data_IF_019887134794
#
_entry.id   IF_019887134794
#
_cell.length_a   1.000
_cell.length_b   1.000
_cell.length_c   1.000
_cell.angle_alpha   90.00
_cell.angle_beta   90.00
_cell.angle_gamma   90.00
#
_symmetry.space_group_name_H-M   'P 1'
#
loop_
_entity.id
_entity.type
_entity.pdbx_description
1 polymer ?
#
# COMPACT_ATOMS: atom_id res chain seq x y z
N UNK A 1 -0.98 -19.42 -6.81
CA UNK A 1 -0.58 -19.73 -7.94
C UNK A 1 -1.60 -19.88 -9.14
N UNK A 2 -2.50 -18.78 -9.33
CA UNK A 2 -3.98 -19.24 -9.73
C UNK A 2 -4.31 -17.92 -10.88
N UNK A 3 -3.31 -17.11 -11.16
CA UNK A 3 -3.72 -16.01 -12.17
C UNK A 3 -2.75 -16.23 -13.99
N UNK A 4 -1.97 -17.02 -13.91
CA UNK A 4 -1.01 -17.41 -14.91
C UNK A 4 -1.76 -17.99 -15.68
N UNK A 5 -2.51 -19.32 -15.66
CA UNK A 5 -3.54 -19.89 -16.38
C UNK A 5 -3.83 -19.37 -17.50
N UNK A 6 -5.14 -18.79 -17.32
CA UNK A 6 -5.85 -17.93 -18.34
C UNK A 6 -5.39 -17.37 -19.43
N UNK A 7 -4.15 -16.46 -19.68
CA UNK A 7 -3.81 -15.95 -20.65
C UNK A 7 -4.05 -16.71 -22.13
N UNK A 8 -3.31 -17.73 -21.89
CA UNK A 8 -3.45 -18.64 -23.12
C UNK A 8 -4.82 -18.85 -23.85
N UNK A 9 -5.69 -18.67 -23.34
CA UNK A 9 -7.01 -19.34 -23.62
C UNK A 9 -7.71 -17.86 -24.40
N UNK A 10 -6.69 -16.98 -24.11
CA UNK A 10 -7.29 -15.74 -25.27
C UNK A 10 -6.45 -15.21 -25.90
N UNK A 11 -5.66 -16.41 -26.91
CA UNK A 11 -4.56 -16.25 -27.22
C UNK A 11 -3.49 -15.05 -27.45
N UNK A 12 -3.24 -14.65 -25.84
CA UNK A 12 -1.90 -14.19 -25.29
C UNK A 12 -0.58 -14.94 -25.51
N UNK A 13 0.69 -14.46 -25.02
CA UNK A 13 1.85 -15.02 -25.28
C UNK A 13 2.16 -14.89 -24.05
N UNK A 14 3.05 -15.77 -23.33
CA UNK A 14 3.15 -16.18 -21.62
C UNK A 14 4.70 -15.19 -21.51
N UNK A 15 5.34 -15.29 -22.78
CA UNK A 15 6.50 -14.72 -22.59
C UNK A 15 6.77 -13.50 -23.15
N UNK A 16 5.54 -12.86 -23.52
CA UNK A 16 5.64 -11.59 -23.95
C UNK A 16 4.70 -10.63 -22.94
N UNK A 17 4.84 -10.48 -21.62
CA UNK A 17 4.20 -9.74 -20.72
C UNK A 17 4.81 -8.71 -20.52
N UNK A 18 3.88 -7.35 -20.62
CA UNK A 18 4.21 -6.18 -21.25
C UNK A 18 3.70 -5.56 -19.54
N UNK A 19 4.47 -4.86 -18.52
CA UNK A 19 3.93 -4.11 -17.58
C UNK A 19 3.41 -2.16 -17.77
N UNK A 20 2.16 -1.48 -17.60
CA UNK A 20 2.43 -0.83 -18.69
C UNK A 20 1.81 0.33 -16.95
N UNK A 21 2.03 1.21 -16.85
CA UNK A 21 1.74 2.37 -15.55
C UNK A 21 1.62 3.54 -15.64
N UNK A 22 1.11 4.59 -14.75
CA UNK A 22 1.35 6.03 -14.63
C UNK A 22 1.03 6.30 -13.24
N UNK A 23 1.84 7.45 -13.36
CA UNK A 23 1.92 7.79 -11.39
C UNK A 23 2.56 6.73 -10.89
N UNK A 24 1.63 6.62 -9.53
CA UNK A 24 1.86 5.21 -8.79
C UNK A 24 1.97 4.30 -9.24
N UNK A 25 0.85 3.89 -10.54
CA UNK A 25 1.13 2.83 -10.87
C UNK A 25 2.57 2.19 -11.77
N UNK A 26 3.23 3.46 -11.99
CA UNK A 26 4.39 3.49 -12.67
C UNK A 26 5.80 3.17 -11.77
N UNK A 27 5.11 3.73 -10.40
CA UNK A 27 6.05 3.56 -9.28
C UNK A 27 5.87 1.99 -8.82
N UNK A 28 4.90 1.41 -8.75
CA UNK A 28 5.34 0.15 -8.51
C UNK A 28 5.81 -0.70 -9.22
N UNK A 29 5.45 -0.80 -10.70
CA UNK A 29 6.22 -1.39 -11.97
C UNK A 29 7.75 -1.10 -11.82
N UNK A 30 8.35 -0.04 -11.50
CA UNK A 30 9.41 0.40 -10.74
C UNK A 30 10.23 -0.81 -10.01
N UNK A 31 9.20 -0.75 -8.71
CA UNK A 31 9.90 -1.38 -7.61
C UNK A 31 9.33 -2.99 -7.93
N UNK A 32 8.80 -3.41 -9.06
CA UNK A 32 8.63 -4.83 -9.20
C UNK A 32 9.61 -5.41 -10.48
N UNK A 33 10.04 -3.96 -10.95
CA UNK A 33 11.65 -4.24 -12.13
C UNK A 33 12.57 -4.65 -10.85
N UNK A 34 12.47 -3.78 -9.54
CA UNK A 34 14.02 -4.36 -9.21
C UNK A 34 13.84 -5.39 -8.19
N UNK A 35 12.94 -5.69 -7.66
CA UNK A 35 12.18 -7.01 -6.61
C UNK A 35 12.69 -8.54 -7.64
N UNK A 36 13.57 -8.89 -6.71
CA UNK A 36 13.84 -10.55 -7.03
C UNK A 36 12.75 -11.08 -7.18
N UNK A 37 11.48 -10.93 -5.99
CA UNK A 37 10.45 -12.04 -6.52
C UNK A 37 9.72 -12.09 -7.47
N UNK A 38 9.82 -11.24 -8.29
CA UNK A 38 8.95 -11.00 -9.77
C UNK A 38 9.47 -10.82 -10.75
N UNK A 39 11.32 -11.60 -10.81
CA UNK A 39 11.75 -12.19 -11.55
C UNK A 39 11.47 -12.95 -12.69
N UNK A 40 11.27 -12.79 -14.03
CA UNK A 40 10.58 -13.32 -14.72
C UNK A 40 9.33 -13.49 -15.03
N UNK A 41 8.67 -12.59 -14.24
CA UNK A 41 7.07 -12.95 -14.37
C UNK A 41 6.92 -11.53 -15.32
N UNK A 42 7.43 -10.86 -16.09
CA UNK A 42 7.21 -10.28 -17.00
C UNK A 42 8.71 -9.60 -17.64
N UNK A 43 8.36 -9.59 -19.16
CA UNK A 43 9.59 -9.04 -20.28
C UNK A 43 9.63 -7.86 -20.29
N UNK A 44 8.63 -6.72 -20.03
CA UNK A 44 9.01 -5.28 -21.03
C UNK A 44 8.42 -4.50 -19.80
N UNK A 45 8.63 -3.17 -19.50
CA UNK A 45 8.00 -2.39 -18.33
C UNK A 45 7.71 -0.76 -19.26
N UNK A 46 6.71 -0.30 -19.10
CA UNK A 46 6.43 1.14 -19.42
C UNK A 46 5.71 1.82 -18.63
N UNK A 47 6.65 2.63 -18.01
CA UNK A 47 6.61 3.75 -16.79
C UNK A 47 6.26 5.45 -17.39
N UNK A 48 4.86 5.65 -16.71
CA UNK A 48 4.94 7.01 -17.16
C UNK A 48 4.61 7.97 -15.92
N UNK A 49 4.98 9.19 -15.88
CA UNK A 49 5.62 10.07 -14.88
C UNK A 49 5.39 9.44 -13.32
N UNK A 50 6.26 8.19 -13.35
CA UNK A 50 6.21 7.73 -12.14
C UNK A 50 7.58 7.09 -11.74
N UNK A 51 8.50 6.82 -10.85
CA UNK A 51 9.45 5.88 -10.84
C UNK A 51 9.92 5.75 -8.99
N UNK A 52 10.12 4.61 -8.83
CA UNK A 52 10.83 3.87 -7.44
C UNK A 52 11.51 5.32 -6.51
N UNK A 53 12.55 5.77 -7.33
CA UNK A 53 13.29 7.07 -6.34
C UNK A 53 12.44 8.56 -6.37
N UNK A 54 11.02 8.15 -6.34
CA UNK A 54 10.51 9.22 -5.63
C UNK A 54 10.06 8.68 -4.51
N UNK A 55 10.18 7.27 -4.17
CA UNK A 55 10.01 7.20 -2.45
C UNK A 55 10.66 7.68 -1.96
N UNK A 56 10.77 8.37 -0.55
CA UNK A 56 11.81 8.68 0.34
C UNK A 56 12.51 7.12 0.98
N UNK A 57 13.78 7.42 0.99
CA UNK A 57 14.64 6.62 1.88
C UNK A 57 14.51 6.32 3.05
N UNK A 58 14.38 5.09 3.23
CA UNK A 58 14.12 4.85 5.32
C UNK A 58 12.73 5.22 5.69
N UNK A 59 11.69 4.94 4.89
CA UNK A 59 9.89 5.04 5.47
C UNK A 59 9.61 4.13 6.36
N UNK A 60 10.47 3.19 7.48
CA UNK A 60 10.32 2.31 8.30
C UNK A 60 9.45 2.76 9.23
N UNK A 61 10.45 3.92 10.13
CA UNK A 61 10.29 4.93 11.45
C UNK A 61 8.96 5.74 10.92
N UNK A 62 9.02 6.29 10.09
CA UNK A 62 7.66 7.18 9.91
C UNK A 62 6.54 5.94 9.34
N UNK A 63 6.55 5.13 8.56
CA UNK A 63 5.08 4.29 8.52
C UNK A 63 4.68 3.68 9.64
N UNK A 64 5.51 3.26 10.40
CA UNK A 64 5.43 2.44 12.15
C UNK A 64 4.28 4.06 12.79
N UNK A 65 5.12 5.17 13.02
CA UNK A 65 4.39 5.66 13.85
C UNK A 65 3.05 5.95 13.35
N UNK A 66 3.20 6.49 11.65
CA UNK A 66 1.44 6.41 10.96
C UNK A 66 0.67 5.70 11.22
N UNK A 67 1.43 4.05 11.47
CA UNK A 67 0.35 3.05 11.40
C UNK A 67 0.00 2.92 13.13
N UNK A 68 0.96 3.37 14.12
CA UNK A 68 0.67 3.32 15.34
C UNK A 68 -0.28 4.53 15.72
N UNK A 69 -0.16 5.37 15.11
CA UNK A 69 -1.17 6.74 15.19
C UNK A 69 -2.95 6.19 14.31
N UNK A 70 -3.06 5.58 13.58
CA UNK A 70 -4.04 5.33 12.94
C UNK A 70 -5.02 3.54 14.22
N UNK A 71 -4.03 3.11 14.35
CA UNK A 71 -4.27 2.01 15.15
C UNK A 71 -4.86 2.60 16.63
N UNK A 72 -4.37 3.42 17.14
CA UNK A 72 -4.99 4.05 18.12
C UNK A 72 -6.24 5.11 18.17
N UNK A 73 -6.36 5.42 16.60
CA UNK A 73 -7.25 6.31 16.31
C UNK A 73 -8.59 5.19 16.12
N UNK A 74 -8.35 4.48 15.97
CA UNK A 74 -9.62 3.34 15.70
C UNK A 74 -9.79 2.03 17.20
N UNK A 75 -9.30 2.43 18.32
CA UNK A 75 -9.31 1.86 19.28
C UNK A 75 -8.35 0.36 19.27
N UNK A 76 -7.76 0.23 18.29
CA UNK A 76 -6.55 -0.94 18.42
C UNK A 76 -5.30 -1.02 18.73
N UNK A 77 -4.39 0.33 19.09
CA UNK A 77 -3.66 0.28 20.18
C UNK A 77 -3.83 1.19 21.05
N UNK A 78 -3.22 1.03 21.61
CA UNK A 78 -2.66 2.70 23.16
C UNK A 78 -1.34 2.76 23.64
N UNK A 79 -0.51 3.26 24.46
CA UNK A 79 0.50 3.38 24.93
C UNK A 79 1.18 2.31 25.49
N UNK A 80 0.62 1.25 26.22
CA UNK A 80 0.74 0.00 26.83
C UNK A 80 0.78 -1.01 25.75
N UNK A 81 0.38 -1.06 24.64
CA UNK A 81 -0.16 -1.90 23.35
C UNK A 81 0.41 -1.17 22.38
N UNK A 82 1.47 -1.45 21.62
CA UNK A 82 1.88 -0.68 20.46
C UNK A 82 2.02 -1.87 19.56
N UNK A 83 2.22 -1.67 18.10
CA UNK A 83 2.77 -2.44 16.98
C UNK A 83 3.86 -3.22 17.08
N UNK A 84 4.85 -2.32 17.95
CA UNK A 84 6.53 -2.84 18.11
C UNK A 84 6.26 -3.89 19.23
N UNK A 85 5.21 -4.54 20.20
CA UNK A 85 4.70 -4.81 21.30
C UNK A 85 3.99 -6.11 21.04
N UNK A 86 2.98 -6.00 20.17
CA UNK A 86 2.09 -6.73 19.90
C UNK A 86 1.28 -6.96 18.51
N UNK A 87 2.72 -6.94 17.59
CA UNK A 87 2.02 -6.48 16.08
C UNK A 87 0.93 -7.54 15.58
N UNK A 88 0.90 -8.87 16.09
CA UNK A 88 -0.07 -9.58 15.68
C UNK A 88 -1.82 -9.32 16.25
N UNK A 89 -1.79 -8.84 17.60
CA UNK A 89 -2.79 -8.57 18.15
C UNK A 89 -3.12 -7.10 17.52
N UNK A 90 -2.69 -6.33 17.56
CA UNK A 90 -2.60 -4.81 16.95
C UNK A 90 -3.24 -5.25 15.25
N UNK A 91 -2.53 -5.84 14.78
CA UNK A 91 -3.17 -6.17 12.96
C UNK A 91 -4.30 -6.85 13.10
N UNK A 92 -4.82 -7.66 13.93
CA UNK A 92 -5.85 -8.94 14.12
C UNK A 92 -6.95 -7.88 14.39
N UNK A 93 -6.77 -6.65 15.31
CA UNK A 93 -8.16 -5.69 15.41
C UNK A 93 -8.26 -4.89 14.45
N UNK A 94 -7.33 -4.40 13.84
CA UNK A 94 -7.07 -3.38 12.54
C UNK A 94 -7.76 -4.11 11.28
N UNK A 95 -7.55 -5.15 10.99
CA UNK A 95 -8.48 -6.47 10.17
C UNK A 95 -10.34 -6.59 10.63
N UNK A 96 -10.26 -6.67 11.64
CA UNK A 96 -12.25 -6.27 12.19
C UNK A 96 -12.45 -5.25 11.55
N UNK A 97 -11.91 -4.19 11.38
CA UNK A 97 -13.04 -2.26 11.26
C UNK A 97 -13.19 -2.94 9.93
N UNK A 98 -14.51 -2.20 9.77
CA UNK A 98 -15.14 -2.07 8.51
C UNK A 98 -14.32 -1.52 7.63
N UNK A 99 -14.20 -2.04 6.29
CA UNK A 99 -13.57 -1.18 5.45
C UNK A 99 -14.36 -0.13 4.76
N UNK A 100 -15.20 -0.25 5.04
CA UNK A 100 -16.32 1.08 4.72
C UNK A 100 -16.00 2.16 5.59
N UNK A 101 -16.07 2.09 7.02
CA UNK A 101 -15.62 3.22 7.71
C UNK A 101 -14.25 3.85 7.71
N UNK A 102 -13.06 2.66 7.07
CA UNK A 102 -11.81 3.05 6.83
C UNK A 102 -11.56 4.02 5.34
N UNK A 103 -12.15 3.51 4.42
CA UNK A 103 -12.51 4.11 3.03
C UNK A 103 -13.32 5.61 3.03
N UNK A 104 -14.50 5.36 3.83
CA UNK A 104 -15.17 7.07 3.86
C UNK A 104 -14.48 7.77 4.43
N UNK A 105 -13.29 7.40 5.66
CA UNK A 105 -12.31 8.45 6.74
C UNK A 105 -11.15 8.85 5.52
N UNK A 106 -11.14 7.83 4.52
CA UNK A 106 -10.18 7.93 3.90
C UNK A 106 -10.05 9.11 2.15
N UNK A 107 -11.43 8.91 2.22
CA UNK A 107 -12.11 9.84 1.16
C UNK A 107 -12.80 11.53 1.94
N UNK A 108 -12.64 11.56 3.21
CA UNK A 108 -12.99 13.26 3.60
C UNK A 108 -11.70 13.80 3.19
N UNK A 109 -11.69 14.29 2.16
CA UNK A 109 -10.59 15.17 1.55
C UNK A 109 -10.51 17.03 1.93
N UNK A 110 -10.39 16.71 3.08
CA UNK A 110 -10.36 18.33 3.58
C UNK A 110 -9.13 18.65 4.61
N UNK A 111 -8.74 17.33 4.88
CA UNK A 111 -7.07 17.40 5.72
C UNK A 111 -5.79 17.25 4.49
N UNK A 112 -5.98 17.24 3.49
CA UNK A 112 -4.50 17.03 2.59
C UNK A 112 -3.87 18.36 2.40
N UNK A 113 -4.60 19.33 1.87
CA UNK A 113 -4.45 20.68 2.21
C UNK A 113 -3.63 21.48 3.45
N UNK A 114 -3.87 21.24 4.96
CA UNK A 114 -3.44 22.22 5.75
C UNK A 114 -2.63 21.07 7.04
N UNK A 115 -2.25 19.69 7.01
CA UNK A 115 -1.91 18.77 7.34
C UNK A 115 -1.36 17.33 6.95
N UNK A 116 -0.60 16.94 6.13
CA UNK A 116 -0.08 15.62 5.48
C UNK A 116 0.07 14.47 6.04
N UNK A 117 0.01 14.48 7.46
CA UNK A 117 0.39 13.61 8.87
C UNK A 117 -1.13 13.56 9.14
N UNK A 118 -2.05 14.32 8.91
CA UNK A 118 -3.44 14.21 9.52
C UNK A 118 -4.40 13.40 8.79
N UNK A 119 -4.09 12.05 9.14
CA UNK A 119 -5.16 10.64 8.21
C UNK A 119 -6.15 10.18 9.12
N UNK A 120 -5.98 10.96 10.47
CA UNK A 120 -6.65 9.95 11.74
C UNK A 120 -7.63 10.47 12.04
N UNK A 121 -8.04 12.24 11.93
CA UNK A 121 -8.80 13.15 12.41
C UNK A 121 -9.86 12.95 12.14
N UNK A 122 -10.05 11.73 10.92
CA UNK A 122 -11.95 11.35 11.02
C UNK A 122 -12.08 10.47 11.73
N UNK A 123 -11.44 9.70 12.29
CA UNK A 123 -11.50 8.58 13.17
C UNK A 123 -11.41 8.95 15.11
N UNK A 124 -10.97 10.39 14.65
CA UNK A 124 -11.23 11.47 16.48
C UNK A 124 -12.22 11.79 16.41
N UNK A 125 -13.21 11.77 15.57
CA UNK A 125 -14.55 12.70 15.22
C UNK A 125 -15.87 11.75 15.86
#
# INVERSE_FOLDING_TARGET
MGERQYREYFGGDKNRITLHGQSAGSIAISLLCVSPLTKGLFSKAIMESGSAIFLKYNQLQPNLQLSQRLAKAVNCASDDNTIEDDPDGVVGCLREILVQKAVDCASDDNTIEDDPDDVVGCFER
#
